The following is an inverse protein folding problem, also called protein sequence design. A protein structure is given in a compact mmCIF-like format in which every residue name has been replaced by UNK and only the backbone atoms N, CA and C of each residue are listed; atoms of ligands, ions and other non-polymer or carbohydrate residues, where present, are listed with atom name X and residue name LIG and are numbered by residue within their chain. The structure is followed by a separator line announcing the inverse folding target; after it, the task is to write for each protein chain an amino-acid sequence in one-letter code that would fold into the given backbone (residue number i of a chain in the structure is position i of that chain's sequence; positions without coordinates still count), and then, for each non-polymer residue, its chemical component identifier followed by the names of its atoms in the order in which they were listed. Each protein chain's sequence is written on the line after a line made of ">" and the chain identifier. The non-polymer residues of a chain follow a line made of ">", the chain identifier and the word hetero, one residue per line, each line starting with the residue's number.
data_IF_291597358971
#
_entry.id   IF_291597358971
#
_cell.length_a   1.000
_cell.length_b   1.000
_cell.length_c   1.000
_cell.angle_alpha   90.00
_cell.angle_beta   90.00
_cell.angle_gamma   90.00
#
_symmetry.space_group_name_H-M   'P 1'
#
loop_
_entity.id
_entity.type
_entity.pdbx_description
1 polymer ?
#
# COMPACT_ATOMS: atom_id res chain seq x y z
N UNK A 1 -21.13 -1.27 16.44
CA UNK A 1 -20.60 -1.16 15.08
C UNK A 1 -20.72 -2.77 14.66
N UNK A 2 -21.64 -3.20 14.15
CA UNK A 2 -21.96 -4.47 13.73
C UNK A 2 -20.73 -5.26 13.11
N UNK A 3 -20.06 -4.61 12.38
CA UNK A 3 -19.07 -5.21 11.52
C UNK A 3 -17.85 -5.66 11.95
N UNK A 4 -16.99 -4.68 13.08
CA UNK A 4 -16.20 -5.16 13.80
C UNK A 4 -15.82 -6.39 14.25
N UNK A 5 -16.90 -7.17 14.96
CA UNK A 5 -16.88 -8.56 15.27
C UNK A 5 -16.32 -9.56 14.03
N UNK A 6 -17.25 -9.19 12.94
CA UNK A 6 -17.16 -10.43 11.46
C UNK A 6 -15.68 -9.85 11.37
N UNK A 7 -15.31 -8.53 11.14
CA UNK A 7 -13.47 -8.74 10.51
C UNK A 7 -12.93 -9.13 11.48
N UNK A 8 -12.31 -9.18 12.66
CA UNK A 8 -11.86 -9.50 13.63
C UNK A 8 -11.35 -11.24 13.49
N UNK A 9 -12.86 -11.69 12.95
CA UNK A 9 -12.95 -12.93 13.49
C UNK A 9 -12.39 -13.17 11.51
N UNK A 10 -12.01 -12.81 10.75
CA UNK A 10 -11.69 -12.90 9.63
C UNK A 10 -10.23 -12.59 8.90
N UNK A 11 -9.71 -12.11 10.45
CA UNK A 11 -8.18 -11.70 10.41
C UNK A 11 -7.87 -10.16 10.36
N UNK A 12 -8.96 -9.49 10.19
CA UNK A 12 -8.89 -8.24 10.79
C UNK A 12 -7.89 -7.10 11.56
N UNK A 13 -6.88 -6.80 11.11
CA UNK A 13 -6.21 -6.32 11.43
C UNK A 13 -6.62 -4.55 11.83
N UNK A 14 -6.75 -3.83 13.20
CA UNK A 14 -7.81 -2.76 13.20
C UNK A 14 -6.48 -1.90 13.10
N UNK A 15 -6.66 -0.37 12.23
CA UNK A 15 -5.34 0.34 12.04
C UNK A 15 -5.94 1.91 12.92
N UNK A 16 -5.66 1.95 14.02
CA UNK A 16 -5.83 3.55 14.46
C UNK A 16 -5.03 4.63 13.32
N UNK A 17 -5.78 5.40 12.88
CA UNK A 17 -4.95 6.28 12.27
C UNK A 17 -5.07 7.64 12.34
N UNK A 18 -5.25 8.16 14.06
CA UNK A 18 -5.28 9.32 14.61
C UNK A 18 -4.07 9.57 15.13
N UNK A 19 -2.83 8.69 15.15
CA UNK A 19 -1.61 8.64 15.23
C UNK A 19 -0.88 7.92 14.40
N UNK A 20 -0.42 9.15 13.22
CA UNK A 20 0.58 8.77 12.10
C UNK A 20 2.20 8.45 12.71
N UNK A 21 2.07 8.26 14.01
CA UNK A 21 3.19 8.02 14.25
C UNK A 21 3.58 6.41 14.62
N UNK A 22 2.25 6.00 15.10
CA UNK A 22 1.94 4.34 15.35
C UNK A 22 1.88 2.99 14.18
N UNK A 23 1.28 3.75 13.09
CA UNK A 23 0.79 3.01 11.85
C UNK A 23 1.86 2.01 11.33
N UNK A 24 3.00 2.87 11.26
CA UNK A 24 3.93 1.93 10.47
C UNK A 24 4.76 1.10 11.32
N UNK A 25 5.17 1.07 12.52
CA UNK A 25 5.12 0.61 13.52
C UNK A 25 4.95 -0.86 14.32
N UNK A 26 3.66 -0.13 14.19
CA UNK A 26 2.06 -1.14 14.48
C UNK A 26 2.22 -2.26 13.28
N UNK A 27 2.16 -1.73 11.66
CA UNK A 27 2.09 -3.16 10.69
C UNK A 27 3.75 -3.80 10.65
N UNK A 28 4.80 -3.33 10.84
CA UNK A 28 6.33 -3.84 10.68
C UNK A 28 6.01 -5.22 12.09
N UNK A 29 5.80 -4.53 13.04
CA UNK A 29 5.21 -5.79 14.30
C UNK A 29 4.82 -7.32 13.92
N UNK A 30 3.34 -6.33 13.32
CA UNK A 30 2.39 -7.46 12.37
C UNK A 30 2.57 -8.38 11.51
N UNK A 31 3.36 -7.74 10.47
CA UNK A 31 4.28 -8.85 9.90
C UNK A 31 5.89 -9.62 10.38
N UNK A 32 6.23 -9.35 11.57
CA UNK A 32 7.29 -9.70 12.44
C UNK A 32 6.52 -10.68 12.84
N UNK A 33 4.87 -11.05 13.37
CA UNK A 33 4.69 -11.96 14.35
C UNK A 33 3.68 -12.75 13.38
N UNK A 34 3.19 -12.54 12.30
CA UNK A 34 2.61 -13.61 11.53
C UNK A 34 3.23 -14.40 10.51
N UNK A 35 3.30 -15.39 10.45
CA UNK A 35 3.84 -16.43 9.10
C UNK A 35 2.84 -15.55 8.00
N UNK A 36 1.92 -15.37 7.35
CA UNK A 36 1.30 -14.90 6.04
C UNK A 36 1.08 -13.95 6.52
N UNK A 37 1.21 -13.04 5.72
CA UNK A 37 0.48 -11.38 6.08
C UNK A 37 0.28 -10.78 4.70
N UNK A 38 -0.51 -10.45 3.92
CA UNK A 38 -0.76 -9.81 2.49
C UNK A 38 -1.93 -8.13 3.36
N UNK A 39 -0.52 -7.10 3.01
CA UNK A 39 -1.16 -5.77 3.05
C UNK A 39 -1.56 -5.20 1.70
N UNK A 40 -2.82 -4.65 1.39
CA UNK A 40 -3.06 -3.76 0.36
C UNK A 40 -3.22 -2.63 0.55
N UNK A 41 -2.69 -1.31 0.38
CA UNK A 41 -2.81 -0.23 1.11
C UNK A 41 -2.24 0.53 -1.00
N UNK A 42 -3.39 2.17 -0.80
CA UNK A 42 -3.28 3.03 -1.94
C UNK A 42 -2.52 3.65 -1.21
N UNK A 43 -1.65 4.17 -1.91
CA UNK A 43 -0.29 5.31 -1.91
C UNK A 43 -1.28 6.48 -1.81
N UNK A 44 -2.14 6.84 -2.24
CA UNK A 44 -2.69 8.50 -1.81
C UNK A 44 -3.45 8.37 -0.57
N UNK A 45 -3.67 7.26 -0.42
CA UNK A 45 -4.29 7.28 1.35
C UNK A 45 -5.49 8.12 1.60
N UNK A 46 -6.28 8.48 0.46
CA UNK A 46 -7.53 9.06 1.03
C UNK A 46 -8.48 8.60 -0.47
N UNK A 47 -9.37 9.00 -0.81
CA UNK A 47 -10.46 8.95 -1.83
C UNK A 47 -10.07 10.29 -2.77
N UNK A 48 -10.11 11.25 -2.12
CA UNK A 48 -9.46 12.55 -3.05
C UNK A 48 -8.32 12.59 -3.76
N UNK A 49 -8.35 13.17 -4.79
CA UNK A 49 -6.88 13.35 -5.62
C UNK A 49 -5.43 14.08 -4.10
N UNK A 50 -4.42 13.28 -4.50
CA UNK A 50 -3.36 13.84 -3.72
C UNK A 50 -2.31 14.24 -5.02
N UNK A 51 -1.48 15.43 -4.37
CA UNK A 51 -0.20 15.53 -5.21
C UNK A 51 1.00 14.56 -4.97
N UNK A 52 1.20 14.40 -3.46
CA UNK A 52 2.26 13.86 -3.33
C UNK A 52 1.58 12.39 -2.47
N UNK A 53 2.41 10.65 -3.07
CA UNK A 53 1.96 9.84 -2.52
C UNK A 53 2.63 9.87 -1.28
N UNK A 54 2.11 9.13 0.43
CA UNK A 54 2.84 9.02 1.31
C UNK A 54 3.57 8.06 1.63
N UNK A 55 4.48 8.36 2.07
CA UNK A 55 5.76 7.17 2.06
C UNK A 55 5.80 5.93 2.99
N UNK A 56 4.54 5.97 3.84
CA UNK A 56 4.24 5.11 5.02
C UNK A 56 4.74 3.51 4.38
N UNK A 57 4.58 3.65 3.37
CA UNK A 57 4.34 1.54 2.73
C UNK A 57 5.40 1.27 2.24
N UNK A 58 6.66 2.74 1.91
CA UNK A 58 7.70 2.11 1.62
C UNK A 58 8.76 1.92 3.19
N UNK A 59 8.18 2.96 3.95
CA UNK A 59 9.10 2.79 5.07
C UNK A 59 8.58 0.97 6.45
N UNK A 60 7.60 1.03 5.95
CA UNK A 60 6.75 -0.30 6.17
C UNK A 60 7.57 -1.52 5.73
N UNK A 61 7.52 -1.92 4.38
CA UNK A 61 8.12 -3.00 3.64
C UNK A 61 10.05 -3.18 3.76
N UNK A 62 10.50 -1.84 3.88
CA UNK A 62 11.56 -1.82 4.20
C UNK A 62 11.98 -2.07 5.75
N UNK A 63 11.51 -1.97 6.66
CA UNK A 63 11.42 -2.00 8.01
C UNK A 63 10.88 -3.53 8.20
N UNK A 64 10.62 -3.81 7.79
CA UNK A 64 9.63 -5.54 7.97
C UNK A 64 10.56 -6.58 7.09
N UNK A 65 11.55 -6.43 6.12
CA UNK A 65 12.32 -6.88 4.82
C UNK A 65 11.17 -7.70 4.00
N UNK A 66 9.81 -6.71 3.80
CA UNK A 66 9.21 -7.62 3.11
C UNK A 66 9.40 -6.87 1.77
N UNK A 67 8.92 -7.78 0.59
CA UNK A 67 8.19 -7.17 -0.77
C UNK A 67 7.21 -6.41 -1.19
N UNK A 68 7.73 -5.28 -1.83
CA UNK A 68 5.84 -4.57 -2.80
C UNK A 68 5.78 -5.08 -4.07
N UNK A 69 4.43 -5.14 -4.04
CA UNK A 69 3.81 -5.50 -5.34
C UNK A 69 3.22 -4.78 -6.21
N UNK A 70 3.38 -3.40 -6.66
CA UNK A 70 2.41 -3.01 -7.33
C UNK A 70 1.42 -3.32 -8.53
N UNK A 71 0.10 -2.82 -8.18
CA UNK A 71 -0.79 -3.50 -8.73
C UNK A 71 -1.78 -2.11 -9.22
N UNK A 72 -1.43 -2.43 -10.71
CA UNK A 72 -1.98 -1.16 -11.20
C UNK A 72 -3.58 -1.96 -11.98
N UNK A 73 -4.69 -0.58 -11.83
CA UNK A 73 -5.69 -1.29 -12.39
C UNK A 73 -5.95 0.00 -14.12
N UNK A 74 -5.51 -0.70 -15.53
CA UNK A 74 -5.98 0.01 -16.47
C UNK A 74 -7.09 -0.35 -17.02
N UNK A 75 -7.87 0.61 -16.60
CA UNK A 75 -9.28 0.77 -17.20
C UNK A 75 -9.57 1.03 -19.14
N UNK A 76 -8.34 1.37 -19.43
CA UNK A 76 -8.62 1.49 -20.86
C UNK A 76 -8.29 -0.05 -21.56
N UNK A 77 -7.41 -0.64 -21.18
CA UNK A 77 -7.26 -2.20 -20.85
C UNK A 77 -8.57 -3.19 -20.84
N UNK A 78 -8.97 -2.37 -19.28
CA UNK A 78 -9.90 -3.33 -18.44
C UNK A 78 -9.34 -4.01 -17.94
N UNK A 79 -8.13 -4.23 -17.58
CA UNK A 79 -6.89 -5.45 -16.95
C UNK A 79 -6.47 -4.83 -15.69
N UNK A 80 -6.28 -6.01 -14.76
CA UNK A 80 -5.25 -5.50 -13.51
C UNK A 80 -3.66 -6.05 -14.07
N UNK A 81 -2.70 -4.96 -13.88
CA UNK A 81 -1.77 -5.26 -13.71
C UNK A 81 -1.04 -5.79 -12.62
N UNK A 82 -0.09 -6.50 -12.56
CA UNK A 82 0.37 -6.95 -10.55
C UNK A 82 1.67 -7.20 -11.79
N UNK A 83 2.74 -6.33 -11.29
CA UNK A 83 4.50 -5.95 -11.32
C UNK A 83 4.83 -7.40 -10.67
N UNK A 84 6.00 -6.94 -10.18
CA UNK A 84 7.13 -8.22 -9.85
C UNK A 84 7.19 -7.70 -8.51
N UNK A 85 7.41 -8.91 -7.52
CA UNK A 85 7.76 -8.34 -6.18
C UNK A 85 9.50 -7.57 -6.14
N UNK A 86 9.07 -6.17 -5.28
CA UNK A 86 10.28 -5.39 -5.33
C UNK A 86 10.75 -5.24 -3.66
N UNK A 87 11.79 -5.75 -3.40
CA UNK A 87 12.68 -5.00 -1.98
C UNK A 87 12.87 -3.74 -2.17
N UNK A 88 12.70 -3.00 -1.06
CA UNK A 88 12.97 -1.70 -0.79
C UNK A 88 14.43 -1.49 0.31
N UNK A 89 15.51 -1.48 -0.64
CA UNK A 89 16.97 -1.64 0.04
C UNK A 89 17.34 0.09 -0.44
N UNK A 90 17.12 1.33 -1.08
CA UNK A 90 17.17 1.95 -1.42
C UNK A 90 16.96 3.74 -0.71
N UNK A 91 17.52 4.40 -1.00
CA UNK A 91 16.76 6.05 -0.50
C UNK A 91 15.03 5.49 -0.92
N UNK A 92 14.35 6.09 -0.04
CA UNK A 92 12.61 6.19 0.26
C UNK A 92 12.24 7.19 -1.16
N UNK A 93 12.73 8.00 -1.08
CA UNK A 93 12.42 8.60 -2.63
C UNK A 93 12.99 8.53 -3.95
N UNK A 94 13.75 7.54 -4.15
CA UNK A 94 13.99 7.04 -5.47
C UNK A 94 13.38 5.67 -5.25
N UNK A 95 13.00 5.08 -4.23
CA UNK A 95 12.13 3.76 -4.33
C UNK A 95 10.35 4.37 -4.77
N UNK A 96 10.38 5.81 -4.32
CA UNK A 96 8.98 5.70 -4.49
C UNK A 96 8.72 6.16 -5.91
N UNK A 97 9.88 6.74 -6.27
CA UNK A 97 9.82 7.42 -7.89
C UNK A 97 9.60 6.28 -8.78
N UNK A 98 10.66 4.95 -8.60
CA UNK A 98 11.11 3.48 -9.09
C UNK A 98 9.78 3.21 -9.27
N UNK A 99 8.67 2.65 -8.14
CA UNK A 99 7.31 2.47 -7.37
C UNK A 99 6.45 2.83 -8.36
N UNK A 100 6.38 4.32 -8.59
CA UNK A 100 5.44 5.33 -9.37
C UNK A 100 5.47 5.09 -10.43
N UNK A 101 7.05 4.92 -11.34
CA UNK A 101 6.95 4.41 -12.65
C UNK A 101 6.59 3.19 -12.99
N UNK A 102 6.02 2.16 -12.37
CA UNK A 102 4.98 0.90 -12.48
C UNK A 102 3.59 1.80 -13.22
N UNK A 103 3.25 2.71 -13.04
CA UNK A 103 2.31 2.89 -13.38
C UNK A 103 2.05 4.19 -14.31
N UNK A 104 2.52 4.23 -15.03
CA UNK A 104 2.74 5.26 -15.65
C UNK A 104 2.03 5.21 -16.91
N UNK A 105 1.66 3.70 -17.62
CA UNK A 105 0.77 3.56 -18.77
C UNK A 105 -0.50 3.27 -18.17
N UNK A 106 -1.05 2.72 -16.97
CA UNK A 106 -1.98 2.70 -16.79
C UNK A 106 -3.07 3.79 -16.59
N UNK A 107 -4.07 3.56 -17.61
CA UNK A 107 -5.19 4.67 -17.35
C UNK A 107 -6.33 4.25 -16.34
N UNK A 108 -6.61 5.76 -15.35
CA UNK A 108 -7.81 5.70 -14.33
C UNK A 108 -8.72 5.50 -15.02
N UNK A 109 -10.22 5.07 -14.08
CA UNK A 109 -11.20 5.36 -15.04
C UNK A 109 -11.96 6.46 -15.37
N UNK A 110 -11.51 7.50 -14.08
CA UNK A 110 -11.96 8.75 -14.35
C UNK A 110 -10.30 9.27 -13.52
N UNK A 111 -9.86 10.12 -14.95
CA UNK A 111 -8.37 10.40 -15.11
C UNK A 111 -7.89 11.95 -14.17
N UNK A 112 -9.19 12.34 -13.80
CA UNK A 112 -9.22 13.72 -12.83
C UNK A 112 -9.31 13.00 -11.39
N UNK A 113 -9.11 12.65 -11.04
CA UNK A 113 -8.64 11.61 -9.85
C UNK A 113 -7.46 10.76 -9.70
N UNK A 114 -7.40 10.54 -10.75
CA UNK A 114 -5.54 9.72 -11.25
C UNK A 114 -4.50 10.91 -10.65
#
# INVERSE_FOLDING_TARGET
>A
FPIKGLMLKLGGIPIDRSAANGVVGKMVSEFESQNELILVITPEGTRKKVQQWKKGFLHMAKQANVPIIPVAMDFARKAIDIGPAVMVAGEIEKELERVKSFFAHAQGKRAEYS
#
